data_IF_950191434272
#
_entry.id   IF_950191434272
#
_cell.length_a   1.000
_cell.length_b   1.000
_cell.length_c   1.000
_cell.angle_alpha   90.00
_cell.angle_beta   90.00
_cell.angle_gamma   90.00
#
_symmetry.space_group_name_H-M   'P 1'
#
loop_
_entity.id
_entity.type
_entity.pdbx_description
1 polymer ?
#
# COMPACT_ATOMS: atom_id res chain seq x y z
N UNK A 1 2.89 21.33 77.56
CA UNK A 1 1.84 20.52 76.92
C UNK A 1 2.19 20.29 74.99
N UNK A 2 1.73 19.43 74.72
CA UNK A 2 2.68 19.27 73.64
C UNK A 2 1.54 19.99 72.52
N UNK A 3 2.79 20.18 71.36
CA UNK A 3 2.17 21.32 69.98
C UNK A 3 2.24 19.53 69.11
N UNK A 4 1.11 18.82 68.89
CA UNK A 4 1.34 18.07 67.42
C UNK A 4 1.67 18.65 66.20
N UNK A 5 2.45 17.95 65.32
CA UNK A 5 2.60 18.24 64.26
C UNK A 5 1.73 17.35 63.60
N UNK A 6 0.86 17.99 62.68
CA UNK A 6 0.51 16.72 61.66
C UNK A 6 1.35 16.36 60.31
N UNK A 7 1.45 15.38 60.40
CA UNK A 7 2.79 14.88 59.06
C UNK A 7 1.62 14.39 57.98
N UNK A 8 0.65 14.87 57.14
CA UNK A 8 0.35 14.46 55.97
C UNK A 8 0.98 13.81 55.31
N UNK A 9 1.84 12.29 55.36
CA UNK A 9 1.66 11.11 54.64
C UNK A 9 1.31 10.78 53.19
N UNK A 10 1.37 12.06 52.26
CA UNK A 10 0.64 12.21 50.57
C UNK A 10 1.35 11.03 50.03
N UNK A 11 0.52 9.64 50.50
CA UNK A 11 0.56 8.06 49.75
C UNK A 11 0.34 8.08 47.95
N UNK A 12 1.42 8.81 47.06
CA UNK A 12 0.97 8.44 45.85
C UNK A 12 1.17 7.15 45.49
N UNK A 13 0.25 6.51 45.53
CA UNK A 13 0.27 4.79 44.83
C UNK A 13 0.66 5.32 43.07
N UNK A 14 1.49 4.77 42.84
CA UNK A 14 1.92 4.93 41.48
C UNK A 14 0.78 3.97 41.18
N UNK A 15 -0.35 4.27 40.38
CA UNK A 15 -0.95 3.25 39.37
C UNK A 15 -0.46 3.52 37.88
N UNK A 16 0.45 2.02 38.54
CA UNK A 16 0.87 0.94 37.48
C UNK A 16 -0.39 0.75 36.31
N UNK A 17 -0.82 1.73 35.57
CA UNK A 17 -1.58 1.38 34.42
C UNK A 17 -0.54 -0.04 33.47
N UNK A 18 -0.99 -1.42 33.89
CA UNK A 18 -0.18 -2.46 33.05
C UNK A 18 -1.50 -1.98 32.09
N UNK A 19 -1.31 -1.32 30.99
CA UNK A 19 -1.87 -1.98 29.65
C UNK A 19 -1.64 -3.17 29.47
N UNK A 20 -2.59 -4.02 30.11
CA UNK A 20 -2.98 -5.94 29.24
C UNK A 20 -2.99 -5.74 28.07
N UNK A 21 -2.24 -6.17 27.05
CA UNK A 21 -2.14 -6.38 25.89
C UNK A 21 -2.40 -7.83 26.09
N UNK A 22 -3.34 -8.18 25.55
CA UNK A 22 -4.38 -9.67 25.68
C UNK A 22 -3.67 -10.31 24.51
N UNK A 23 -2.44 -10.74 24.71
CA UNK A 23 -1.77 -11.54 23.63
C UNK A 23 -2.45 -13.12 23.84
N UNK A 24 -3.47 -13.26 22.85
CA UNK A 24 -4.15 -14.38 23.04
C UNK A 24 -3.36 -15.64 22.49
N UNK A 25 -3.38 -17.33 23.01
CA UNK A 25 -2.37 -18.23 23.06
C UNK A 25 -2.25 -18.29 21.83
N UNK A 26 -1.50 -18.81 20.42
CA UNK A 26 -1.65 -18.99 19.18
C UNK A 26 -2.69 -20.40 19.10
N UNK A 27 -2.70 -21.16 19.99
CA UNK A 27 -3.80 -22.29 19.17
C UNK A 27 -5.14 -21.68 19.70
N UNK A 28 -5.07 -20.81 20.60
CA UNK A 28 -6.83 -19.89 20.51
C UNK A 28 -7.14 -18.87 19.29
N UNK A 29 -6.09 -18.78 18.21
CA UNK A 29 -6.14 -17.89 17.35
C UNK A 29 -6.56 -18.97 16.12
N UNK A 30 -5.62 -20.05 15.95
CA UNK A 30 -5.47 -21.28 14.87
C UNK A 30 -7.00 -22.03 15.19
N UNK A 31 -7.53 -22.32 16.52
CA UNK A 31 -8.96 -22.42 16.92
C UNK A 31 -9.50 -21.78 16.09
N UNK A 32 -10.04 -20.47 16.27
CA UNK A 32 -10.86 -19.52 15.98
C UNK A 32 -10.83 -19.62 13.98
N UNK A 33 -9.60 -19.33 13.80
CA UNK A 33 -9.45 -19.35 12.68
C UNK A 33 -10.01 -20.27 11.97
N UNK A 34 -9.60 -21.68 12.18
CA UNK A 34 -10.27 -23.24 11.85
C UNK A 34 -11.81 -23.56 12.05
N UNK A 35 -12.15 -23.15 13.10
CA UNK A 35 -14.31 -22.62 13.14
C UNK A 35 -14.63 -21.83 12.58
N UNK A 36 -13.68 -20.80 11.89
CA UNK A 36 -14.73 -19.55 11.22
C UNK A 36 -14.21 -20.26 9.38
N UNK A 37 -13.28 -20.69 8.78
CA UNK A 37 -12.92 -20.63 7.96
C UNK A 37 -12.85 -22.12 7.31
N UNK A 38 -12.32 -23.12 7.93
CA UNK A 38 -11.39 -23.90 7.44
C UNK A 38 -12.52 -25.18 6.78
N UNK A 39 -14.02 -24.86 7.17
CA UNK A 39 -15.19 -25.23 6.65
C UNK A 39 -15.65 -24.22 5.75
N UNK A 40 -15.63 -23.25 5.38
CA UNK A 40 -16.36 -22.28 4.21
C UNK A 40 -15.13 -21.83 2.75
N UNK A 41 -14.11 -22.21 2.88
CA UNK A 41 -12.83 -21.29 1.64
C UNK A 41 -11.85 -22.78 2.00
N UNK A 42 -12.09 -22.78 0.75
CA UNK A 42 -11.28 -24.09 -0.25
C UNK A 42 -9.94 -23.56 -0.41
N UNK A 43 -9.58 -22.44 0.00
CA UNK A 43 -8.64 -21.66 -0.22
C UNK A 43 -7.86 -21.55 1.30
N UNK A 44 -8.17 -21.83 2.30
CA UNK A 44 -8.45 -22.09 3.98
C UNK A 44 -6.31 -22.80 3.94
N UNK A 45 -5.18 -21.70 4.63
CA UNK A 45 -4.00 -22.28 4.50
C UNK A 45 -3.45 -21.63 5.97
N UNK A 46 -2.48 -22.33 6.50
CA UNK A 46 -1.76 -22.00 7.21
C UNK A 46 -0.49 -22.54 7.05
N UNK A 47 0.31 -21.69 7.21
CA UNK A 47 1.85 -22.02 7.12
C UNK A 47 2.64 -21.41 8.28
N UNK A 48 3.32 -22.37 8.84
CA UNK A 48 4.77 -21.90 10.09
C UNK A 48 5.77 -21.68 9.49
N UNK A 49 6.36 -20.48 9.27
CA UNK A 49 7.41 -20.26 8.80
C UNK A 49 8.58 -19.07 9.42
N UNK A 50 9.61 -19.24 9.76
CA UNK A 50 10.42 -18.02 10.31
C UNK A 50 10.63 -16.99 8.97
N UNK A 51 9.79 -15.81 9.53
CA UNK A 51 9.45 -15.08 8.24
C UNK A 51 10.43 -13.87 8.20
N UNK A 52 10.75 -13.24 9.41
CA UNK A 52 11.01 -12.43 10.21
C UNK A 52 13.07 -12.55 10.24
N UNK A 53 13.12 -13.88 10.36
CA UNK A 53 14.90 -14.26 10.34
C UNK A 53 15.58 -14.34 11.86
N UNK A 54 14.34 -14.32 13.03
CA UNK A 54 14.94 -14.50 14.41
C UNK A 54 15.41 -15.91 14.65
N UNK A 55 15.17 -16.64 14.11
CA UNK A 55 15.00 -17.95 14.72
C UNK A 55 14.13 -18.17 15.43
N UNK A 56 12.98 -18.07 15.38
CA UNK A 56 11.65 -18.75 15.45
C UNK A 56 10.91 -18.89 14.82
N UNK A 57 9.15 -19.46 14.91
CA UNK A 57 8.45 -19.68 13.89
C UNK A 57 6.69 -18.66 13.78
N UNK A 58 7.26 -17.83 12.88
CA UNK A 58 5.51 -17.12 12.91
C UNK A 58 4.51 -18.28 12.00
N UNK A 59 2.98 -17.42 11.94
CA UNK A 59 2.25 -18.02 11.46
C UNK A 59 1.76 -16.97 10.37
N UNK A 60 1.25 -17.42 9.06
CA UNK A 60 0.62 -16.97 8.53
C UNK A 60 -0.44 -17.92 7.35
N UNK A 61 -1.26 -17.02 7.89
CA UNK A 61 -2.99 -17.22 7.71
C UNK A 61 -3.65 -17.40 6.31
N UNK A 62 -3.92 -17.57 5.07
CA UNK A 62 -4.83 -17.03 4.34
C UNK A 62 -6.27 -17.59 4.09
N UNK A 63 -7.10 -17.04 3.88
CA UNK A 63 -8.19 -18.14 3.26
C UNK A 63 -9.21 -16.96 2.50
N UNK A 64 -10.26 -17.25 1.88
CA UNK A 64 -11.43 -16.24 1.03
C UNK A 64 -11.99 -15.48 2.16
N UNK A 65 -12.37 -14.21 2.02
CA UNK A 65 -12.90 -13.50 2.46
C UNK A 65 -14.00 -12.75 1.80
N UNK A 66 -15.03 -13.17 1.34
CA UNK A 66 -16.02 -12.22 0.07
C UNK A 66 -15.33 -12.85 -1.25
N UNK A 67 -15.22 -11.51 -2.03
CA UNK A 67 -15.03 -12.48 -3.22
C UNK A 67 -13.23 -11.79 -3.71
N UNK A 68 -13.16 -11.78 -2.45
CA UNK A 68 -11.28 -11.93 -2.36
C UNK A 68 -10.56 -13.03 -1.31
N UNK A 69 -8.89 -12.98 -1.43
CA UNK A 69 -8.42 -13.84 -0.54
C UNK A 69 -7.96 -12.44 0.99
N UNK A 70 -8.07 -12.99 1.72
CA UNK A 70 -7.53 -12.60 2.85
C UNK A 70 -6.18 -13.09 3.48
N UNK A 71 -5.33 -12.64 3.79
CA UNK A 71 -3.91 -12.79 4.50
C UNK A 71 -3.98 -11.47 5.89
N UNK A 72 -3.56 -12.55 7.46
CA UNK A 72 -3.34 -12.75 8.53
C UNK A 72 -1.89 -13.07 8.50
N UNK A 73 -0.83 -12.07 9.14
CA UNK A 73 0.56 -12.22 9.89
C UNK A 73 0.60 -12.26 11.33
N UNK A 74 1.41 -13.08 11.66
CA UNK A 74 1.10 -13.18 13.56
C UNK A 74 2.71 -13.16 13.66
N UNK A 75 3.38 -12.50 13.89
CA UNK A 75 4.91 -12.60 14.52
C UNK A 75 5.33 -13.45 15.74
N UNK A 76 6.06 -14.23 15.87
CA UNK A 76 6.23 -14.32 17.09
C UNK A 76 7.37 -13.93 18.54
N UNK A 77 6.76 -13.35 18.72
CA UNK A 77 7.99 -11.76 19.51
C UNK A 77 8.05 -12.87 21.13
N UNK A 78 8.95 -13.56 21.15
CA UNK A 78 9.51 -14.39 22.67
C UNK A 78 8.47 -15.19 22.98
N UNK A 79 7.64 -16.03 22.43
CA UNK A 79 6.90 -16.77 22.51
C UNK A 79 5.18 -16.13 22.69
N UNK A 80 5.14 -14.76 22.19
CA UNK A 80 3.95 -14.11 22.60
C UNK A 80 3.38 -13.70 20.91
N UNK A 81 2.36 -14.25 20.37
CA UNK A 81 2.18 -14.00 19.13
C UNK A 81 1.16 -12.38 18.74
N UNK A 82 1.23 -11.74 17.66
CA UNK A 82 1.31 -10.09 17.48
C UNK A 82 1.03 -10.13 16.05
N UNK A 83 -0.27 -9.95 15.50
CA UNK A 83 -0.96 -9.60 14.36
C UNK A 83 -0.33 -9.02 13.82
N UNK A 84 0.57 -8.54 13.07
CA UNK A 84 1.04 -7.73 12.28
C UNK A 84 0.82 -6.86 10.97
N UNK A 85 -0.41 -7.95 10.25
CA UNK A 85 -0.48 -7.62 9.21
C UNK A 85 -2.12 -8.61 9.17
N UNK A 86 -2.96 -7.71 8.55
CA UNK A 86 -4.55 -8.04 8.51
C UNK A 86 -4.89 -7.39 7.03
N UNK A 87 -5.35 -8.11 6.14
CA UNK A 87 -5.43 -7.39 4.70
C UNK A 87 -6.18 -8.56 3.47
N UNK A 88 -6.40 -7.65 2.77
CA UNK A 88 -7.34 -8.22 1.59
C UNK A 88 -6.85 -8.25 0.87
N UNK A 89 -7.08 -9.11 -0.67
CA UNK A 89 -6.95 -8.92 -2.14
C UNK A 89 -6.61 -10.05 -3.13
N UNK A 90 -5.39 -9.96 -3.79
CA UNK A 90 -4.74 -11.33 -4.59
C UNK A 90 -3.08 -10.99 -3.69
N UNK A 91 -3.68 -12.29 -2.71
CA UNK A 91 -2.23 -12.20 -1.96
C UNK A 91 -1.35 -13.01 -2.89
N UNK A 92 0.77 -12.38 -2.94
CA UNK A 92 1.05 -12.73 -3.98
C UNK A 92 2.25 -13.30 -2.90
N UNK A 93 2.42 -14.32 -2.34
CA UNK A 93 3.33 -14.41 -0.93
C UNK A 93 4.88 -14.67 -2.08
N UNK A 94 6.12 -13.85 -1.82
CA UNK A 94 7.37 -14.40 -2.56
C UNK A 94 7.65 -14.78 -1.10
N UNK A 95 8.29 -15.81 -0.98
CA UNK A 95 8.97 -16.57 0.27
C UNK A 95 10.55 -16.41 0.22
N UNK A 96 11.16 -15.46 -0.59
CA UNK A 96 12.83 -15.17 -0.34
C UNK A 96 12.92 -14.21 0.12
N UNK A 97 12.92 -14.62 1.13
CA UNK A 97 14.43 -14.16 1.83
C UNK A 97 15.58 -13.12 0.67
N UNK A 98 15.70 -12.31 1.09
CA UNK A 98 16.75 -11.29 0.37
C UNK A 98 18.31 -10.76 0.76
N UNK A 99 18.87 -10.98 2.05
CA UNK A 99 20.26 -10.81 2.58
C UNK A 99 21.07 -11.94 1.85
N UNK A 100 21.08 -13.13 2.52
CA UNK A 100 21.60 -14.09 1.71
C UNK A 100 21.14 -14.02 -0.02
N UNK A 101 19.80 -13.38 -0.16
CA UNK A 101 19.05 -14.30 -0.33
C UNK A 101 18.08 -14.51 1.02
N UNK A 102 17.80 -13.81 2.13
CA UNK A 102 17.20 -13.38 3.50
C UNK A 102 16.71 -12.32 4.08
N UNK A 103 15.49 -12.77 4.87
CA UNK A 103 14.27 -11.35 4.72
C UNK A 103 13.26 -11.82 3.81
N UNK A 104 12.20 -12.01 4.47
CA UNK A 104 10.98 -12.16 3.96
C UNK A 104 10.01 -11.21 2.80
N UNK A 105 10.21 -11.24 1.94
CA UNK A 105 9.34 -10.26 1.00
C UNK A 105 7.49 -10.51 0.91
N UNK A 106 6.97 -10.12 1.46
CA UNK A 106 5.44 -10.38 1.24
C UNK A 106 4.76 -8.97 0.30
N UNK A 107 4.42 -9.49 -0.52
CA UNK A 107 4.15 -8.67 -1.66
C UNK A 107 2.55 -8.74 -1.92
N UNK A 108 2.32 -7.44 -1.53
CA UNK A 108 0.34 -7.26 -1.37
C UNK A 108 -0.51 -7.05 -2.69
N UNK A 109 -0.70 -7.34 -3.44
CA UNK A 109 -1.76 -7.09 -4.54
C UNK A 109 -2.93 -7.14 -4.36
N UNK A 110 -3.34 -6.10 -3.67
CA UNK A 110 -5.09 -5.55 -3.67
C UNK A 110 -5.23 -5.15 -4.76
N UNK A 111 -5.93 -5.83 -6.07
CA UNK A 111 -7.01 -5.38 -7.09
C UNK A 111 -8.24 -6.09 -6.27
N UNK A 112 -9.19 -5.46 -5.91
CA UNK A 112 -10.59 -5.87 -5.86
C UNK A 112 -11.57 -6.16 -7.14
N UNK A 113 -11.59 -7.71 -7.56
CA UNK A 113 -12.20 -8.42 -8.64
C UNK A 113 -13.51 -7.48 -9.35
N UNK A 114 -13.06 -7.10 -10.46
CA UNK A 114 -13.61 -6.22 -11.53
C UNK A 114 -15.52 -6.53 -12.00
N UNK A 115 -15.96 -6.74 -10.71
CA UNK A 115 -17.69 -7.25 -11.38
C UNK A 115 -18.24 -5.79 -11.81
N UNK A 116 -19.24 -5.06 -12.13
CA UNK A 116 -20.34 -4.12 -11.91
C UNK A 116 -19.85 -2.64 -11.47
N UNK A 117 -18.47 -2.24 -12.10
CA UNK A 117 -18.70 -0.73 -11.92
C UNK A 117 -17.55 -0.63 -10.89
N UNK A 118 -16.58 -1.60 -10.13
CA UNK A 118 -15.61 -1.23 -9.03
C UNK A 118 -14.51 -0.60 -9.78
N UNK A 119 -13.21 -0.02 -9.08
CA UNK A 119 -12.57 0.99 -9.44
C UNK A 119 -11.17 0.11 -10.41
N UNK A 120 -10.80 0.55 -11.16
CA UNK A 120 -9.43 0.31 -11.70
C UNK A 120 -8.23 0.50 -11.55
N UNK A 121 -8.32 0.68 -9.85
CA UNK A 121 -6.87 0.78 -9.28
C UNK A 121 -6.63 0.23 -8.26
N UNK A 122 -5.37 -0.47 -8.93
CA UNK A 122 -4.50 -1.72 -7.71
C UNK A 122 -3.63 -1.22 -7.13
N UNK A 123 -4.43 -1.71 -5.50
CA UNK A 123 -3.22 -1.46 -4.14
C UNK A 123 -2.12 -2.13 -4.39
N UNK A 124 -1.10 -1.98 -4.17
CA UNK A 124 0.64 -2.72 -3.94
C UNK A 124 1.48 -2.26 -3.03
N UNK A 125 1.57 -3.32 -2.54
CA UNK A 125 2.31 -3.02 -1.14
C UNK A 125 3.24 -4.13 -1.13
N UNK A 126 4.33 -3.69 -0.05
CA UNK A 126 5.58 -4.62 0.12
C UNK A 126 6.02 -4.19 1.67
N UNK A 127 6.28 -5.48 2.53
CA UNK A 127 6.45 -5.44 3.17
C UNK A 127 7.63 -6.60 3.85
N UNK A 128 8.08 -6.36 4.19
CA UNK A 128 9.76 -6.84 4.98
C UNK A 128 9.76 -6.66 6.61
N UNK A 129 9.95 -7.94 7.13
CA UNK A 129 10.30 -8.59 8.22
C UNK A 129 11.73 -8.40 9.03
N UNK A 130 11.99 -8.34 9.80
CA UNK A 130 13.31 -8.13 10.47
C UNK A 130 13.15 -7.95 12.06
N UNK A 131 13.43 -9.25 12.59
CA UNK A 131 14.00 -9.01 14.45
C UNK A 131 12.39 -8.43 14.86
N UNK A 132 10.91 -9.23 15.20
CA UNK A 132 10.36 -8.44 15.46
C UNK A 132 9.38 -7.55 14.88
N UNK A 133 10.16 -6.53 14.15
CA UNK A 133 9.12 -5.54 13.34
C UNK A 133 9.14 -5.80 11.82
N UNK A 134 8.17 -5.07 11.43
CA UNK A 134 7.25 -5.47 9.95
C UNK A 134 7.48 -3.91 9.34
N UNK A 135 8.28 -3.52 8.25
CA UNK A 135 8.40 -2.69 7.71
C UNK A 135 7.84 -2.30 6.40
N UNK A 136 6.94 -1.61 6.24
CA UNK A 136 6.30 -0.77 4.63
C UNK A 136 7.39 0.08 4.02
N UNK A 137 7.67 -0.88 2.74
CA UNK A 137 9.17 0.11 1.59
C UNK A 137 8.26 0.56 0.88
N UNK A 138 6.61 -0.43 -0.29
CA UNK A 138 6.33 -0.02 -1.01
C UNK A 138 4.98 0.07 -0.64
N UNK A 139 3.81 1.77 -0.51
CA UNK A 139 2.19 1.66 -0.25
C UNK A 139 1.83 2.59 -0.93
N UNK A 140 1.57 2.14 -2.42
CA UNK A 140 0.72 2.95 -3.77
C UNK A 140 -0.20 2.17 -4.18
N UNK A 141 -1.33 3.05 -4.44
CA UNK A 141 -2.08 2.66 -5.73
C UNK A 141 -1.66 3.68 -7.20
N UNK A 142 -1.96 2.27 -7.66
CA UNK A 142 -1.88 2.38 -9.29
C UNK A 142 -2.88 2.05 -10.04
N UNK A 143 -3.24 2.82 -11.47
CA UNK A 143 -4.70 2.05 -12.17
C UNK A 143 -3.90 1.12 -13.38
N UNK A 144 -4.67 -0.37 -13.08
CA UNK A 144 -4.11 -1.14 -13.13
C UNK A 144 -5.52 -1.81 -14.24
N UNK A 145 -5.49 -1.75 -15.66
CA UNK A 145 -6.67 -2.12 -16.07
C UNK A 145 -6.68 -3.14 -16.95
N UNK A 146 -5.96 -4.62 -16.39
CA UNK A 146 -5.86 -5.78 -17.21
C UNK A 146 -6.51 -6.75 -17.63
N UNK A 147 -7.66 -6.30 -16.78
CA UNK A 147 -9.04 -7.15 -16.60
C UNK A 147 -10.14 -6.19 -16.67
N UNK A 148 -10.05 -4.90 -17.15
CA UNK A 148 -11.11 -3.85 -17.88
C UNK A 148 -11.59 -3.95 -19.10
N UNK A 149 -12.12 -4.57 -19.32
CA UNK A 149 -12.25 -4.67 -20.80
C UNK A 149 -12.55 -3.00 -21.77
N UNK A 150 -11.65 -2.70 -22.08
CA UNK A 150 -11.85 -1.38 -23.24
C UNK A 150 -10.85 -1.86 -24.19
N UNK A 151 -11.41 -1.50 -25.72
CA UNK A 151 -10.80 -2.33 -26.71
C UNK A 151 -9.63 -1.83 -27.37
N UNK A 152 -8.84 -0.85 -26.51
CA UNK A 152 -7.40 -0.09 -26.85
C UNK A 152 -6.78 -0.26 -25.95
N UNK A 153 -6.76 -1.05 -24.86
CA UNK A 153 -6.27 -1.03 -23.54
C UNK A 153 -3.98 -1.93 -23.97
N UNK A 154 -4.55 -3.03 -24.93
CA UNK A 154 -3.15 -3.35 -25.21
C UNK A 154 -1.75 -2.31 -25.90
N UNK A 155 -2.55 -0.75 -25.94
CA UNK A 155 -1.86 0.04 -26.56
C UNK A 155 -1.70 1.82 -25.48
N UNK A 156 -1.83 0.97 -24.28
CA UNK A 156 -1.61 1.79 -23.44
C UNK A 156 -0.57 1.67 -22.27
N UNK A 157 0.55 3.08 -22.39
CA UNK A 157 1.65 2.77 -21.27
C UNK A 157 0.92 2.96 -20.25
N UNK A 158 0.19 2.05 -19.26
CA UNK A 158 -0.14 1.99 -17.89
C UNK A 158 1.04 1.74 -17.04
N UNK A 159 1.78 1.19 -17.17
CA UNK A 159 3.27 0.50 -16.57
C UNK A 159 4.47 1.12 -17.37
N UNK A 160 5.61 1.44 -16.36
CA UNK A 160 6.48 1.75 -17.32
C UNK A 160 7.83 0.05 -17.87
N UNK A 161 8.00 0.21 -18.82
CA UNK A 161 8.58 -1.04 -19.11
C UNK A 161 9.77 -1.40 -18.58
N UNK A 162 10.58 -0.27 -18.23
CA UNK A 162 11.62 -0.43 -17.42
C UNK A 162 11.54 0.92 -16.18
N UNK A 163 12.17 0.51 -14.61
CA UNK A 163 11.75 1.25 -13.95
C UNK A 163 13.83 2.33 -13.64
N UNK A 164 14.15 3.42 -13.01
CA UNK A 164 15.11 3.85 -12.77
C UNK A 164 16.14 3.29 -11.94
N UNK A 165 17.66 2.71 -11.93
CA UNK A 165 18.21 2.32 -11.05
C UNK A 165 18.37 3.21 -9.85
N UNK A 166 17.76 4.37 -9.77
CA UNK A 166 18.20 5.74 -9.06
C UNK A 166 17.00 6.39 -9.15
N UNK A 167 15.89 6.55 -8.25
CA UNK A 167 14.56 7.58 -8.71
C UNK A 167 15.32 8.84 -8.41
N UNK A 168 14.37 10.30 -9.02
CA UNK A 168 14.97 11.27 -8.96
C UNK A 168 13.62 12.22 -8.46
N UNK A 169 14.00 13.41 -7.33
CA UNK A 169 12.78 14.31 -7.81
C UNK A 169 12.43 15.23 -8.85
N UNK A 170 11.48 15.46 -8.96
CA UNK A 170 11.15 16.41 -9.91
C UNK A 170 10.11 17.52 -8.76
N UNK A 171 10.59 18.92 -9.03
CA UNK A 171 9.38 19.82 -8.65
C UNK A 171 8.20 20.47 -9.46
N UNK A 172 7.05 20.66 -9.49
CA UNK A 172 6.31 20.67 -10.25
C UNK A 172 6.07 22.54 -10.34
N UNK A 173 6.19 23.15 -12.04
CA UNK A 173 6.30 24.52 -12.20
C UNK A 173 4.95 25.15 -12.47
N UNK A 174 3.90 24.47 -12.61
CA UNK A 174 2.45 24.90 -13.00
C UNK A 174 1.40 24.73 -12.05
N UNK A 175 0.23 25.49 -12.06
CA UNK A 175 -0.52 24.85 -11.03
C UNK A 175 -1.57 23.49 -11.72
N UNK A 176 -2.82 22.80 -11.18
CA UNK A 176 -3.37 21.74 -11.57
C UNK A 176 -2.93 21.22 -12.89
N UNK A 177 -1.53 20.65 -12.12
CA UNK A 177 -1.24 19.80 -13.05
C UNK A 177 -1.21 18.30 -13.42
N UNK A 178 -1.59 17.46 -14.22
CA UNK A 178 -2.45 16.72 -14.77
C UNK A 178 -1.66 15.50 -14.61
N UNK A 179 -2.05 14.98 -13.34
CA UNK A 179 -1.74 13.02 -13.45
C UNK A 179 -2.40 12.24 -14.08
N UNK A 180 -2.10 11.44 -14.91
CA UNK A 180 -2.71 10.75 -15.64
C UNK A 180 -2.63 9.10 -15.70
N UNK A 181 -3.24 7.91 -15.56
CA UNK A 181 -3.37 6.67 -15.61
C UNK A 181 -2.13 6.15 -16.85
N UNK A 182 -2.24 6.87 -17.95
CA UNK A 182 -1.77 6.39 -19.65
C UNK A 182 -0.75 7.42 -19.89
N UNK A 183 0.69 7.07 -20.45
CA UNK A 183 1.48 8.01 -21.33
C UNK A 183 1.35 8.77 -22.07
N UNK A 184 0.18 9.21 -22.69
CA UNK A 184 -0.52 9.62 -23.95
C UNK A 184 -1.69 10.93 -24.10
N UNK A 185 -2.19 11.66 -24.75
CA UNK A 185 -3.23 12.87 -24.42
C UNK A 185 -5.00 12.05 -25.53
N UNK A 186 -4.85 11.11 -25.82
CA UNK A 186 -5.30 10.18 -26.55
C UNK A 186 -6.97 10.94 -25.49
N UNK A 187 -8.37 10.66 -26.57
CA UNK A 187 -9.90 10.51 -25.49
C UNK A 187 -9.65 8.93 -24.87
N UNK A 188 -10.52 8.77 -24.12
CA UNK A 188 -10.05 7.68 -23.17
C UNK A 188 -11.97 7.32 -22.65
N UNK A 189 -12.06 6.40 -22.77
CA UNK A 189 -13.59 6.07 -22.00
C UNK A 189 -13.69 5.33 -20.87
N UNK A 190 -12.83 6.43 -19.69
CA UNK A 190 -12.61 5.64 -18.63
C UNK A 190 -13.27 6.58 -17.49
N UNK A 191 -14.20 5.76 -16.76
CA UNK A 191 -15.08 6.03 -15.58
C UNK A 191 -14.35 6.71 -14.19
N UNK A 192 -13.08 6.36 -14.01
CA UNK A 192 -12.22 6.63 -12.90
C UNK A 192 -11.39 7.83 -13.38
N UNK A 193 -11.52 9.05 -13.57
CA UNK A 193 -11.06 10.11 -14.15
C UNK A 193 -11.77 11.53 -13.90
N UNK A 194 -10.75 12.89 -13.61
CA UNK A 194 -10.88 13.96 -13.01
C UNK A 194 -12.04 14.53 -13.82
N UNK A 195 -11.81 14.29 -15.46
CA UNK A 195 -12.53 15.08 -16.74
C UNK A 195 -13.19 14.14 -17.74
N UNK A 196 -14.24 13.80 -17.91
CA UNK A 196 -14.82 12.87 -18.77
C UNK A 196 -13.89 12.88 -20.47
N UNK A 197 -13.89 11.33 -20.69
CA UNK A 197 -13.04 11.30 -22.02
C UNK A 197 -11.58 12.19 -21.83
N UNK A 198 -11.02 11.87 -20.68
CA UNK A 198 -9.45 11.95 -20.61
C UNK A 198 -9.03 10.79 -19.89
N UNK A 199 -7.62 11.01 -19.67
CA UNK A 199 -6.74 9.49 -18.91
C UNK A 199 -6.47 10.51 -17.48
N UNK A 200 -7.24 11.84 -17.22
CA UNK A 200 -6.83 12.55 -16.04
C UNK A 200 -7.42 11.72 -14.79
N UNK A 201 -6.28 11.28 -13.73
CA UNK A 201 -6.72 10.81 -12.37
C UNK A 201 -6.43 11.40 -11.45
N UNK A 202 -5.75 12.43 -11.20
CA UNK A 202 -5.59 13.88 -9.99
C UNK A 202 -5.04 14.63 -10.88
N UNK A 203 -4.89 15.83 -10.36
CA UNK A 203 -4.21 16.92 -10.53
C UNK A 203 -3.32 17.32 -9.10
N UNK A 204 -2.39 18.15 -9.73
CA UNK A 204 -1.07 18.63 -8.60
C UNK A 204 -0.87 19.53 -8.12
N UNK A 205 -0.58 20.24 -7.42
CA UNK A 205 -0.29 21.77 -6.82
C UNK A 205 1.11 22.65 -7.50
N UNK A 206 1.30 23.49 -7.97
CA UNK A 206 2.87 24.37 -8.47
C UNK A 206 3.32 24.58 -7.08
N UNK A 207 4.56 23.35 -7.05
CA UNK A 207 5.55 23.82 -6.21
C UNK A 207 5.74 21.93 -5.29
N UNK A 208 4.89 21.53 -5.98
CA UNK A 208 4.92 20.09 -5.34
C UNK A 208 6.04 19.55 -5.65
N UNK A 209 6.71 18.56 -4.78
CA UNK A 209 7.74 17.56 -5.28
C UNK A 209 7.60 16.14 -5.41
N UNK A 210 7.60 15.63 -6.43
CA UNK A 210 7.30 13.93 -6.88
C UNK A 210 8.41 13.58 -7.05
N UNK A 211 8.52 11.88 -6.95
CA UNK A 211 9.66 10.65 -7.17
C UNK A 211 9.48 10.45 -8.65
N UNK A 212 10.36 10.33 -9.81
CA UNK A 212 10.42 10.00 -10.78
C UNK A 212 10.90 8.71 -11.12
N UNK A 213 10.66 7.36 -11.02
CA UNK A 213 10.51 6.15 -10.73
C UNK A 213 10.43 6.01 -12.20
N UNK A 214 10.39 6.37 -13.21
CA UNK A 214 10.53 5.51 -14.52
C UNK A 214 10.20 6.91 -15.53
N UNK A 215 11.40 7.16 -16.68
CA UNK A 215 10.86 7.74 -18.24
C UNK A 215 10.43 7.00 -19.54
N UNK A 216 9.60 7.24 -20.24
CA UNK A 216 9.02 6.75 -21.51
C UNK A 216 8.93 7.87 -22.38
N UNK A 217 9.58 7.76 -23.77
CA UNK A 217 9.48 8.41 -24.86
C UNK A 217 8.33 8.51 -25.77
N UNK A 218 7.10 9.08 -25.22
CA UNK A 218 5.77 9.12 -25.84
C UNK A 218 6.11 9.16 -27.64
N UNK A 219 5.26 8.77 -28.54
CA UNK A 219 4.66 8.32 -29.33
C UNK A 219 3.60 9.86 -29.87
N UNK A 220 3.75 11.13 -29.37
CA UNK A 220 3.01 12.43 -29.38
C UNK A 220 3.39 13.01 -30.60
N UNK A 221 2.60 13.75 -30.83
CA UNK A 221 3.39 15.06 -31.96
C UNK A 221 4.12 16.12 -31.28
N UNK A 222 4.31 16.06 -29.90
CA UNK A 222 5.31 17.36 -29.64
C UNK A 222 6.78 16.17 -28.95
N UNK A 223 6.77 15.20 -29.32
CA UNK A 223 7.75 14.16 -28.39
C UNK A 223 7.94 14.05 -27.03
N UNK A 224 6.80 14.15 -26.17
CA UNK A 224 7.00 14.68 -24.79
C UNK A 224 7.79 13.26 -24.01
N UNK A 225 8.79 13.80 -23.20
CA UNK A 225 9.49 12.54 -22.09
C UNK A 225 8.05 12.76 -21.31
N UNK A 226 7.42 11.33 -20.70
CA UNK A 226 6.65 10.92 -19.94
C UNK A 226 7.19 10.51 -18.75
N UNK A 227 7.13 11.07 -17.77
CA UNK A 227 7.51 10.79 -16.40
C UNK A 227 7.17 9.72 -15.66
N UNK A 228 6.90 8.46 -15.35
CA UNK A 228 5.99 7.39 -13.97
C UNK A 228 6.61 8.23 -13.10
N UNK A 229 5.96 8.85 -11.80
CA UNK A 229 5.85 9.67 -10.77
C UNK A 229 5.49 8.60 -9.49
N UNK A 230 5.71 8.66 -8.67
CA UNK A 230 5.14 8.87 -6.89
C UNK A 230 5.20 9.71 -6.14
N UNK A 231 3.79 10.39 -6.11
CA UNK A 231 3.29 11.57 -5.71
C UNK A 231 2.20 10.95 -4.01
N UNK A 232 2.82 11.71 -3.35
CA UNK A 232 1.91 11.59 -1.69
C UNK A 232 1.09 12.70 -1.78
N UNK A 233 0.07 12.62 -0.79
CA UNK A 233 -0.98 12.84 -0.72
C UNK A 233 -1.30 14.39 -0.75
N UNK A 234 -0.11 15.03 0.43
CA UNK A 234 0.20 16.36 0.33
C UNK A 234 0.23 16.89 -0.76
N UNK A 235 0.73 16.45 -1.91
CA UNK A 235 0.80 16.94 -3.37
C UNK A 235 -0.18 17.10 -4.45
N UNK A 236 -1.24 17.14 -3.94
CA UNK A 236 -2.79 16.43 -5.03
C UNK A 236 -3.14 17.83 -4.50
N UNK A 237 -3.97 18.17 -5.45
CA UNK A 237 -5.13 18.99 -5.60
C UNK A 237 -6.34 18.72 -5.58
N UNK A 238 -6.71 18.30 -4.53
CA UNK A 238 -8.26 17.59 -4.53
C UNK A 238 -9.37 18.77 -4.80
N UNK A 239 -9.32 19.72 -4.57
CA UNK A 239 -10.01 21.13 -5.20
C UNK A 239 -10.06 21.20 -6.77
N UNK A 240 -9.39 20.65 -7.29
CA UNK A 240 -8.81 21.02 -8.56
C UNK A 240 -9.61 19.52 -9.41
N UNK A 241 -9.58 18.50 -8.36
CA UNK A 241 -10.11 17.10 -9.26
C UNK A 241 -10.07 16.04 -7.65
N UNK A 242 -11.94 15.98 -7.68
CA UNK A 242 -11.96 14.53 -6.45
C UNK A 242 -11.53 13.61 -7.07
N UNK A 243 -9.98 13.45 -6.53
CA UNK A 243 -10.09 11.75 -6.70
C UNK A 243 -10.72 10.68 -6.71
N UNK A 244 -10.80 9.90 -7.38
CA UNK A 244 -11.64 9.06 -8.01
C UNK A 244 -10.93 7.69 -6.33
N UNK A 245 -9.72 7.96 -6.08
CA UNK A 245 -8.74 6.70 -5.23
C UNK A 245 -9.24 7.30 -4.14
N UNK A 246 -9.80 6.05 -3.56
CA UNK A 246 -9.93 6.17 -2.26
C UNK A 246 -8.84 5.41 -1.04
N UNK A 247 -8.36 6.79 -0.06
CA UNK A 247 -7.02 6.14 0.26
C UNK A 247 -7.39 5.27 1.89
N UNK A 248 -7.82 3.85 1.31
CA UNK A 248 -7.49 3.41 2.90
C UNK A 248 -6.74 2.98 3.82
N UNK A 249 -5.44 3.13 3.48
CA UNK A 249 -3.90 2.79 4.13
C UNK A 249 -3.21 3.90 4.41
N UNK A 250 -2.72 3.85 5.50
CA UNK A 250 -1.50 5.29 5.89
C UNK A 250 -0.17 5.62 5.17
N UNK A 251 -0.27 6.46 4.95
CA UNK A 251 0.93 7.05 3.87
C UNK A 251 0.41 6.35 2.59
N UNK A 252 -0.08 6.23 2.08
CA UNK A 252 -0.75 5.17 0.99
C UNK A 252 0.12 6.39 -0.11
N UNK A 253 0.37 6.13 -1.18
CA UNK A 253 0.96 7.04 -2.62
C UNK A 253 -0.14 7.06 -3.77
N UNK A 254 0.09 7.99 -4.69
CA UNK A 254 -0.19 7.95 -6.06
C UNK A 254 0.74 7.13 -7.00
N UNK A 255 0.55 6.35 -8.13
CA UNK A 255 1.57 6.24 -9.14
C UNK A 255 0.49 6.04 -10.15
N UNK A 256 1.84 7.21 -10.97
CA UNK A 256 0.66 7.47 -12.38
C UNK A 256 1.82 8.56 -13.48
N UNK A 257 1.61 8.95 -14.39
CA UNK A 257 2.11 9.68 -15.32
C UNK A 257 2.34 11.24 -15.60
N UNK A 258 3.42 11.86 -15.66
CA UNK A 258 2.86 13.14 -15.77
C UNK A 258 4.21 13.70 -16.96
N UNK A 259 3.98 14.66 -17.77
CA UNK A 259 4.90 15.23 -18.94
C UNK A 259 6.50 16.08 -18.03
N UNK A 260 7.39 15.42 -18.72
CA UNK A 260 8.59 16.26 -19.03
C UNK A 260 8.47 17.73 -19.00
N UNK A 261 7.27 18.36 -19.51
CA UNK A 261 6.84 19.85 -20.19
C UNK A 261 6.92 20.70 -19.00
N UNK A 262 6.22 20.29 -17.78
CA UNK A 262 5.96 21.56 -16.39
C UNK A 262 6.99 20.92 -15.24
N UNK A 263 7.57 20.36 -15.12
CA UNK A 263 8.73 20.18 -14.43
C UNK A 263 10.36 20.40 -14.21
N UNK A 264 10.69 20.29 -13.21
CA UNK A 264 12.56 21.10 -12.69
C UNK A 264 12.56 20.04 -11.59
N UNK A 265 13.69 19.11 -12.49
CA UNK A 265 15.01 18.09 -11.82
C UNK A 265 15.38 19.05 -10.59
N UNK A 266 15.50 18.65 -9.35
CA UNK A 266 16.19 19.53 -8.12
C UNK A 266 17.16 18.44 -7.49
#
# INVERSE_FOLDING_TARGET
MMKFKLVCIFLILPFLIVAQDESESIEAIIKEYQENYANHSEDFSIKLIDVDNDSDLDYIFSFGCGEGNCLRVHLNTNGAYKKVIDEFGVVSIDFMDSKNNEASKLILNSVTNHCCGESPFGSHRVFYFAADEVHLKNNYVSYNHDDYNDEDNYRLELLPAYFLDEAYEVRITTDNYNVRFSADLNSHHAIFTCEEQTNIITKLYKGAVVNVLAAHRGNDHEERTWLYVEISNEAINDEACSSPISYAFDHQKLRGWISDKYVEKI
#
